data_IF_565036162456
#
_entry.id   IF_565036162456
#
_cell.length_a   1.000
_cell.length_b   1.000
_cell.length_c   1.000
_cell.angle_alpha   90.00
_cell.angle_beta   90.00
_cell.angle_gamma   90.00
#
_symmetry.space_group_name_H-M   'P 1'
#
loop_
_entity.id
_entity.type
_entity.pdbx_description
1 polymer ?
#
# COMPACT_ATOMS: atom_id res chain seq x y z
N UNK A 1 -12.52 6.14 7.29
CA UNK A 1 -11.85 5.01 7.14
C UNK A 1 -11.12 4.54 8.36
N UNK A 2 -10.97 5.74 9.27
CA UNK A 2 -10.43 5.36 10.55
C UNK A 2 -11.13 5.83 11.78
N UNK A 3 -12.47 5.54 11.29
CA UNK A 3 -13.39 6.29 13.27
C UNK A 3 -13.46 4.79 13.57
N UNK A 4 -13.19 4.77 15.06
CA UNK A 4 -13.09 4.12 15.75
C UNK A 4 -11.59 3.09 15.27
N UNK A 5 -10.90 3.23 15.05
CA UNK A 5 -9.39 2.79 14.51
C UNK A 5 -8.20 3.09 15.88
N UNK A 6 -7.91 1.99 16.17
CA UNK A 6 -6.62 2.32 17.15
C UNK A 6 -5.63 1.73 16.34
N UNK A 7 -4.45 3.48 16.18
CA UNK A 7 -3.41 2.90 15.69
C UNK A 7 -2.04 3.18 16.47
N UNK A 8 -0.88 2.42 16.23
CA UNK A 8 0.68 1.76 16.75
C UNK A 8 1.56 2.86 16.32
N UNK A 9 2.25 2.84 17.50
CA UNK A 9 3.41 3.65 17.30
C UNK A 9 4.65 2.84 18.57
N UNK A 10 5.55 2.13 17.94
CA UNK A 10 6.79 2.02 19.24
C UNK A 10 7.49 3.18 19.56
N UNK A 11 7.21 2.62 20.89
CA UNK A 11 7.79 4.05 21.92
C UNK A 11 9.34 3.96 21.77
N UNK A 12 10.29 2.91 21.10
CA UNK A 12 11.95 2.37 21.56
C UNK A 12 12.26 1.92 22.40
N UNK A 13 12.62 0.93 22.07
CA UNK A 13 13.47 0.30 23.83
C UNK A 13 15.32 -0.04 23.30
N UNK A 14 15.16 -0.59 23.86
CA UNK A 14 17.01 -1.61 23.47
C UNK A 14 16.61 -2.71 22.27
N UNK A 15 15.51 -3.47 22.21
CA UNK A 15 15.61 -4.85 21.42
C UNK A 15 15.39 -4.15 20.13
N UNK A 16 14.60 -2.77 19.74
CA UNK A 16 14.53 -2.35 18.85
C UNK A 16 15.35 -0.84 17.83
N UNK A 17 16.62 -0.86 19.26
CA UNK A 17 17.50 -0.02 19.36
C UNK A 17 17.45 1.91 19.04
N UNK A 18 16.24 1.21 19.76
CA UNK A 18 15.38 2.61 19.90
C UNK A 18 14.57 3.46 18.51
N UNK A 19 14.58 2.66 17.73
CA UNK A 19 14.00 3.27 16.42
C UNK A 19 12.23 3.22 16.51
N UNK A 20 11.80 2.25 17.20
CA UNK A 20 10.77 1.89 17.42
C UNK A 20 10.17 1.08 15.87
N UNK A 21 11.03 0.41 15.46
CA UNK A 21 10.66 -0.43 14.18
C UNK A 21 11.62 -2.16 14.55
N UNK A 22 10.80 -3.07 14.66
CA UNK A 22 11.75 -4.50 14.47
C UNK A 22 10.94 -5.09 13.25
N UNK A 23 11.47 -5.70 12.61
CA UNK A 23 11.24 -6.48 11.43
C UNK A 23 11.27 -5.46 10.06
N UNK A 24 10.55 -6.01 9.26
CA UNK A 24 9.60 -5.66 7.87
C UNK A 24 9.09 -6.28 7.80
N UNK A 25 7.83 -5.69 6.90
CA UNK A 25 6.38 -6.33 6.33
C UNK A 25 6.52 -5.71 4.82
N UNK A 26 6.13 -6.93 4.06
CA UNK A 26 5.91 -6.47 2.74
C UNK A 26 4.81 -5.74 2.33
N UNK A 27 4.57 -5.24 1.36
CA UNK A 27 3.58 -4.36 0.56
C UNK A 27 3.22 -4.46 -0.71
N UNK A 28 2.17 -4.91 -1.47
CA UNK A 28 2.62 -5.95 -3.02
C UNK A 28 1.32 -5.17 -3.42
N UNK A 29 1.62 -4.56 -4.80
CA UNK A 29 0.72 -4.20 -5.83
C UNK A 29 0.59 -5.29 -6.91
N UNK A 30 -0.35 -5.80 -7.21
CA UNK A 30 -0.69 -6.67 -7.58
C UNK A 30 -1.46 -6.60 -9.25
N UNK A 31 -0.98 -6.33 -10.56
CA UNK A 31 -2.04 -6.28 -11.40
C UNK A 31 -1.94 -7.42 -12.26
N UNK A 32 -2.96 -7.67 -12.37
CA UNK A 32 -3.57 -8.83 -12.85
C UNK A 32 -3.43 -8.72 -14.21
N UNK A 33 -3.06 -8.96 -15.45
CA UNK A 33 -3.05 -9.01 -16.80
C UNK A 33 -4.69 -9.69 -17.63
N UNK A 34 -5.74 -8.75 -17.25
CA UNK A 34 -7.07 -9.01 -17.68
C UNK A 34 -6.92 -8.55 -19.20
N UNK A 35 -8.14 -9.24 -20.12
CA UNK A 35 -8.29 -8.84 -21.77
C UNK A 35 -8.16 -7.67 -21.86
N UNK A 36 -8.88 -6.81 -20.86
CA UNK A 36 -9.24 -4.81 -20.86
C UNK A 36 -7.85 -4.52 -20.81
N UNK A 37 -7.41 -5.08 -19.99
CA UNK A 37 -5.65 -4.49 -19.75
C UNK A 37 -4.90 -4.60 -20.88
N UNK A 38 -5.08 -6.06 -21.66
CA UNK A 38 -4.47 -6.40 -22.52
C UNK A 38 -4.95 -5.36 -24.00
N UNK A 39 -6.00 -5.31 -24.04
CA UNK A 39 -6.38 -4.09 -25.09
C UNK A 39 -6.06 -3.26 -24.89
N UNK A 40 -6.03 -2.15 -23.70
CA UNK A 40 -5.43 -0.71 -23.34
C UNK A 40 -4.05 -1.05 -23.73
N UNK A 41 -2.81 -1.64 -23.78
CA UNK A 41 -1.79 -2.15 -23.94
C UNK A 41 -1.40 -1.77 -25.36
N UNK A 42 -2.30 -2.63 -26.21
CA UNK A 42 -2.08 -2.20 -27.42
C UNK A 42 -2.63 -1.54 -28.19
N UNK A 43 -3.33 -0.34 -27.37
CA UNK A 43 -3.54 0.79 -27.80
C UNK A 43 -2.63 1.84 -27.34
N UNK A 44 -1.80 1.44 -26.71
CA UNK A 44 -0.73 2.46 -25.83
C UNK A 44 -1.68 3.60 -25.09
N UNK A 45 -2.67 3.04 -24.13
CA UNK A 45 -2.96 3.83 -23.19
C UNK A 45 -1.88 4.27 -21.86
N UNK A 46 -2.25 5.41 -20.90
CA UNK A 46 -1.04 5.71 -20.44
C UNK A 46 -1.57 4.94 -19.34
N UNK A 47 -0.62 4.91 -18.17
CA UNK A 47 0.16 3.83 -17.13
C UNK A 47 -1.26 4.42 -15.97
N UNK A 48 -1.85 6.09 -15.98
CA UNK A 48 -2.86 6.30 -15.07
C UNK A 48 -4.27 5.84 -15.94
N UNK A 49 -4.57 5.38 -16.67
CA UNK A 49 -6.02 4.89 -17.53
C UNK A 49 -5.82 3.13 -17.23
N UNK A 50 -4.71 2.73 -17.35
CA UNK A 50 -4.63 1.68 -17.01
C UNK A 50 -4.36 1.09 -15.50
N UNK A 51 -3.68 1.90 -14.69
CA UNK A 51 -4.19 1.69 -13.26
C UNK A 51 -5.66 2.09 -12.75
N UNK A 52 -6.42 2.94 -13.34
CA UNK A 52 -7.61 2.55 -12.80
C UNK A 52 -8.52 1.77 -13.30
N UNK A 53 -8.37 1.04 -14.07
CA UNK A 53 -9.07 0.53 -14.57
C UNK A 53 -8.55 -1.29 -13.72
N UNK A 54 -7.46 -1.39 -13.43
CA UNK A 54 -6.69 -2.12 -13.00
C UNK A 54 -7.02 -2.38 -11.28
N UNK A 55 -7.34 -1.22 -10.76
CA UNK A 55 -8.13 -0.96 -9.46
C UNK A 55 -9.58 -1.33 -9.28
N UNK A 56 -10.06 -0.39 -10.46
CA UNK A 56 -11.68 -1.39 -10.36
C UNK A 56 -11.71 -2.71 -10.53
N UNK A 57 -10.56 -3.50 -11.42
CA UNK A 57 -10.84 -4.64 -11.18
C UNK A 57 -10.06 -5.92 -10.02
N UNK A 58 -9.74 -4.77 -8.87
CA UNK A 58 -9.80 -5.20 -7.94
C UNK A 58 -7.95 -4.93 -7.10
N UNK A 59 -7.18 -4.74 -8.30
CA UNK A 59 -5.94 -4.51 -7.59
C UNK A 59 -5.84 -3.23 -6.35
N UNK A 60 -4.99 -3.65 -5.53
CA UNK A 60 -5.28 -2.65 -4.14
C UNK A 60 -3.69 -1.90 -4.27
N UNK A 61 -3.24 -0.50 -4.45
CA UNK A 61 -2.40 0.22 -4.61
C UNK A 61 -1.44 -0.26 -3.60
N UNK A 62 0.12 0.03 -3.58
CA UNK A 62 0.67 0.02 -2.40
C UNK A 62 -0.22 0.73 -1.31
N UNK A 63 -0.24 2.21 -1.46
CA UNK A 63 -1.00 2.90 -0.56
C UNK A 63 -2.18 2.25 0.18
N UNK A 64 -3.18 1.52 -0.30
CA UNK A 64 -4.09 0.99 -0.08
C UNK A 64 -3.75 -0.38 0.95
N UNK A 65 -2.73 -1.27 0.49
CA UNK A 65 -2.46 -2.06 1.26
C UNK A 65 -1.92 -1.74 2.69
N UNK A 66 -0.60 -0.29 2.56
CA UNK A 66 0.33 -0.28 3.35
C UNK A 66 -0.75 0.53 4.58
N UNK A 67 -1.62 1.16 3.94
CA UNK A 67 -2.89 1.48 5.09
C UNK A 67 -3.55 0.71 5.79
N UNK A 68 -3.91 -0.67 5.26
CA UNK A 68 -4.42 -1.50 6.38
C UNK A 68 -3.49 -2.32 6.86
N UNK A 69 -2.02 -2.46 6.71
CA UNK A 69 -1.10 -2.72 7.55
C UNK A 69 -1.11 -1.85 8.74
N UNK A 70 -0.80 -0.67 8.72
CA UNK A 70 -1.17 0.44 9.58
C UNK A 70 -2.39 0.63 10.54
N UNK A 71 -3.90 0.19 10.10
CA UNK A 71 -4.87 -0.34 10.84
C UNK A 71 -4.43 -2.06 11.47
N UNK A 72 -3.96 -2.83 11.21
CA UNK A 72 -3.81 -4.15 11.54
C UNK A 72 -2.67 -3.53 12.88
N UNK A 73 -2.04 -2.64 13.15
CA UNK A 73 -0.79 -2.22 14.02
C UNK A 73 0.62 -3.17 13.44
N UNK A 74 0.69 -3.36 12.40
CA UNK A 74 1.80 -3.84 11.78
C UNK A 74 2.90 -2.76 11.54
N UNK A 75 2.74 -2.07 10.90
CA UNK A 75 3.39 -0.51 10.42
C UNK A 75 2.73 0.67 11.12
N UNK A 76 3.08 2.06 10.89
CA UNK A 76 2.86 3.18 11.52
C UNK A 76 1.96 3.85 10.63
N UNK A 77 1.68 4.88 10.96
CA UNK A 77 1.15 6.00 9.58
C UNK A 77 2.00 6.44 9.03
N UNK A 78 3.15 6.73 9.59
CA UNK A 78 4.54 7.54 9.40
C UNK A 78 4.92 6.83 7.85
N UNK A 79 5.18 5.61 8.47
CA UNK A 79 6.05 4.84 7.44
C UNK A 79 4.96 4.25 6.13
N UNK A 80 3.81 4.46 6.47
CA UNK A 80 3.04 4.41 5.11
C UNK A 80 3.00 5.71 4.51
N UNK A 81 2.92 6.91 4.44
CA UNK A 81 3.50 8.12 3.77
C UNK A 81 4.91 8.18 3.49
N UNK A 82 5.91 7.87 3.92
CA UNK A 82 7.32 7.42 3.54
C UNK A 82 7.10 6.64 2.38
N UNK A 83 6.36 5.75 2.57
CA UNK A 83 7.16 4.38 1.59
C UNK A 83 5.94 4.30 0.60
N UNK A 84 4.90 5.29 0.03
CA UNK A 84 3.99 4.86 -0.61
C UNK A 84 3.24 6.29 -1.16
N UNK A 85 3.48 6.33 -2.57
CA UNK A 85 2.79 7.58 -3.21
C UNK A 85 0.93 7.62 -3.03
N UNK A 86 0.51 9.03 -3.30
CA UNK A 86 -0.50 8.98 -3.40
C UNK A 86 -0.77 8.80 -5.22
N UNK A 87 -1.33 8.02 -5.62
CA UNK A 87 -1.82 7.56 -7.08
C UNK A 87 -2.98 8.41 -7.65
#
# INVERSE_FOLDING_TARGET
>A
MFDGVTLFRGRGCERCKNSGYAGRAAIIEVMTVTDEIRKMVIKRASASEIGKVAVGEGMRTLRMVALEKAREGLSTLEQVLVMTAAH
#
